data_IF_098169051981
#
_entry.id   IF_098169051981
#
_cell.length_a   1.000
_cell.length_b   1.000
_cell.length_c   1.000
_cell.angle_alpha   90.00
_cell.angle_beta   90.00
_cell.angle_gamma   90.00
#
_symmetry.space_group_name_H-M   'P 1'
#
loop_
_entity.id
_entity.type
_entity.pdbx_description
1 polymer ?
#
# COMPACT_ATOMS: atom_id res chain seq x y z
N UNK A 1 21.41 21.80 -25.19
CA UNK A 1 20.34 22.19 -23.64
C UNK A 1 21.15 21.08 -22.89
N UNK A 2 21.55 21.68 -21.99
CA UNK A 2 22.46 20.84 -20.45
C UNK A 2 20.82 21.32 -19.67
N UNK A 3 20.95 20.20 -18.71
CA UNK A 3 20.03 20.22 -17.59
C UNK A 3 20.53 21.38 -16.34
N UNK A 4 21.87 21.92 -16.64
CA UNK A 4 21.91 22.70 -15.60
C UNK A 4 21.82 24.09 -15.77
N UNK A 5 20.83 24.26 -17.08
CA UNK A 5 20.30 25.46 -17.62
C UNK A 5 19.15 25.51 -17.31
N UNK A 6 18.48 24.23 -16.75
CA UNK A 6 16.49 24.34 -16.78
C UNK A 6 16.81 25.18 -15.09
N UNK A 7 15.78 26.43 -15.17
CA UNK A 7 15.07 26.50 -13.76
C UNK A 7 14.73 25.85 -12.90
N UNK A 8 15.07 26.24 -11.71
CA UNK A 8 14.29 25.56 -10.95
C UNK A 8 12.92 24.69 -10.27
N UNK A 9 12.03 25.54 -10.91
CA UNK A 9 10.68 24.84 -11.66
C UNK A 9 10.38 24.23 -11.99
N UNK A 10 11.28 23.66 -13.25
CA UNK A 10 10.79 23.11 -14.12
C UNK A 10 11.69 21.79 -13.53
N UNK A 11 13.00 21.98 -12.81
CA UNK A 11 13.62 20.58 -12.26
C UNK A 11 12.78 20.38 -11.45
N UNK A 12 11.58 20.89 -9.87
CA UNK A 12 10.70 20.61 -9.47
C UNK A 12 10.11 19.70 -10.29
N UNK A 13 9.25 19.68 -11.53
CA UNK A 13 8.07 19.35 -12.17
C UNK A 13 8.85 17.61 -12.95
N UNK A 14 10.13 18.06 -13.20
CA UNK A 14 10.56 16.87 -13.16
C UNK A 14 10.69 15.91 -12.21
N UNK A 15 10.90 16.43 -10.59
CA UNK A 15 11.14 15.51 -9.59
C UNK A 15 10.01 14.94 -9.26
N UNK A 16 8.50 16.00 -9.25
CA UNK A 16 7.69 15.67 -8.93
C UNK A 16 7.22 14.50 -10.20
N UNK A 17 7.37 14.83 -11.16
CA UNK A 17 7.33 13.39 -12.15
C UNK A 17 7.60 12.19 -11.89
N UNK A 18 9.10 12.58 -11.57
CA UNK A 18 9.50 10.97 -11.19
C UNK A 18 9.37 10.78 -9.80
N UNK A 19 8.43 11.31 -8.59
CA UNK A 19 8.32 10.81 -7.60
C UNK A 19 6.59 10.56 -7.07
N UNK A 20 5.99 11.22 -8.58
CA UNK A 20 4.26 11.03 -7.85
C UNK A 20 3.45 10.61 -8.60
N UNK A 21 3.96 9.29 -9.47
CA UNK A 21 2.51 8.73 -10.51
C UNK A 21 3.07 6.97 -10.77
N UNK A 22 2.93 6.52 -9.77
CA UNK A 22 3.27 4.99 -9.80
C UNK A 22 4.47 4.20 -9.12
N UNK A 23 4.31 2.81 -9.03
CA UNK A 23 4.93 1.86 -8.22
C UNK A 23 6.15 1.98 -8.77
N UNK A 24 7.34 2.78 -9.92
CA UNK A 24 8.29 2.95 -10.69
C UNK A 24 9.38 4.02 -10.33
N UNK A 25 8.52 4.60 -9.88
CA UNK A 25 8.81 6.04 -9.86
C UNK A 25 9.92 6.53 -8.83
N UNK A 26 10.23 6.33 -7.55
CA UNK A 26 11.06 6.34 -6.84
C UNK A 26 12.21 6.35 -6.21
N UNK A 27 13.03 4.99 -7.65
CA UNK A 27 14.25 5.24 -8.14
C UNK A 27 14.76 5.82 -9.04
N UNK A 28 13.85 6.73 -9.87
CA UNK A 28 14.32 7.87 -11.15
C UNK A 28 14.55 8.77 -9.89
N UNK A 29 13.71 9.63 -9.16
CA UNK A 29 13.68 10.81 -8.19
C UNK A 29 15.20 10.87 -7.77
N UNK A 30 15.61 8.74 -7.23
CA UNK A 30 17.02 8.87 -6.58
C UNK A 30 17.95 9.05 -7.25
N UNK A 31 17.56 8.60 -8.54
CA UNK A 31 18.79 8.41 -9.49
C UNK A 31 18.95 10.12 -9.76
N UNK A 32 18.08 11.07 -10.47
CA UNK A 32 17.58 11.97 -10.98
C UNK A 32 18.79 13.19 -10.16
N UNK A 33 18.06 12.72 -8.23
CA UNK A 33 19.17 13.56 -7.00
C UNK A 33 20.63 13.43 -7.04
N UNK A 34 21.02 11.90 -8.20
CA UNK A 34 22.92 11.88 -8.28
C UNK A 34 22.89 12.11 -9.77
N UNK A 35 23.04 12.93 -10.59
CA UNK A 35 22.82 13.50 -11.96
C UNK A 35 23.85 14.24 -11.58
N UNK A 36 23.47 15.64 -11.02
CA UNK A 36 24.53 16.56 -10.55
C UNK A 36 24.54 17.16 -9.58
N UNK A 37 25.16 18.22 -8.92
CA UNK A 37 25.46 18.75 -7.70
C UNK A 37 24.08 20.03 -7.41
N UNK A 38 23.53 21.02 -8.64
CA UNK A 38 22.21 21.05 -8.42
C UNK A 38 21.16 20.21 -8.22
N UNK A 39 21.13 19.42 -8.86
CA UNK A 39 20.26 17.84 -8.43
C UNK A 39 19.81 17.71 -7.53
N UNK A 40 20.99 17.06 -6.79
CA UNK A 40 21.27 16.86 -5.40
C UNK A 40 20.91 17.83 -4.19
N UNK A 41 21.01 18.78 -4.72
CA UNK A 41 21.14 19.74 -3.62
C UNK A 41 19.83 20.55 -3.92
N UNK A 42 18.86 20.19 -4.58
CA UNK A 42 17.29 20.61 -5.04
C UNK A 42 16.34 19.50 -4.63
N UNK A 43 16.49 18.22 -4.30
CA UNK A 43 16.76 17.23 -3.54
C UNK A 43 16.56 16.96 -2.27
N UNK A 44 17.39 17.30 -1.97
CA UNK A 44 17.86 16.97 -0.10
C UNK A 44 16.36 18.64 0.30
N UNK A 45 16.38 19.73 -0.26
CA UNK A 45 15.43 20.67 0.06
C UNK A 45 14.15 20.89 -0.45
N UNK A 46 13.66 20.08 -0.74
CA UNK A 46 12.02 19.33 -1.19
C UNK A 46 11.69 18.11 -0.43
N UNK A 47 11.02 18.40 0.77
CA UNK A 47 10.98 17.15 1.91
C UNK A 47 9.95 16.68 1.53
N UNK A 48 8.76 17.07 0.33
CA UNK A 48 7.51 16.05 -0.01
C UNK A 48 7.94 14.93 -0.77
N UNK A 49 9.33 15.49 -2.02
CA UNK A 49 9.86 14.13 -2.30
C UNK A 49 9.99 12.76 -1.71
N UNK A 50 10.29 12.74 -0.37
CA UNK A 50 10.89 11.62 0.34
C UNK A 50 9.55 11.36 1.05
N UNK A 51 8.12 11.75 1.02
CA UNK A 51 7.28 10.82 1.50
C UNK A 51 6.64 9.56 1.21
N UNK A 52 7.26 8.92 0.41
CA UNK A 52 6.86 7.40 0.02
C UNK A 52 7.80 6.82 0.60
N UNK A 53 7.44 6.27 1.75
CA UNK A 53 8.20 5.24 1.90
C UNK A 53 7.57 3.70 1.96
N UNK A 54 8.77 2.88 0.41
CA UNK A 54 8.27 1.76 0.30
C UNK A 54 9.34 0.35 0.50
N UNK A 55 8.63 -0.19 0.87
CA UNK A 55 9.51 -1.55 1.31
C UNK A 55 10.76 -2.45 0.44
N UNK A 56 10.80 -2.41 -0.83
CA UNK A 56 11.21 -2.76 -1.95
C UNK A 56 12.56 -1.75 -1.47
N UNK A 57 12.73 -0.76 -1.40
CA UNK A 57 13.71 0.55 -0.60
C UNK A 57 15.26 -0.29 -0.09
N UNK A 58 14.38 -0.85 0.62
CA UNK A 58 14.66 -1.75 2.35
C UNK A 58 14.44 -0.39 3.66
N UNK A 59 14.86 -0.78 4.97
CA UNK A 59 14.33 0.00 6.09
C UNK A 59 15.48 1.12 6.15
N UNK A 60 16.35 1.30 5.26
CA UNK A 60 17.49 2.24 6.07
C UNK A 60 17.03 3.55 4.86
N UNK A 61 16.68 2.95 4.08
CA UNK A 61 16.10 4.50 2.81
C UNK A 61 14.99 4.66 3.28
N UNK A 62 13.69 3.87 4.28
CA UNK A 62 12.35 4.27 4.84
C UNK A 62 13.08 5.27 6.44
N UNK A 63 14.11 5.02 6.76
CA UNK A 63 14.27 5.86 7.55
C UNK A 63 15.05 7.30 7.18
N UNK A 64 15.89 7.06 6.13
CA UNK A 64 16.18 8.52 5.75
C UNK A 64 15.37 9.23 4.65
N UNK A 65 14.58 8.87 4.06
CA UNK A 65 13.34 9.16 3.84
C UNK A 65 12.14 10.34 4.89
N UNK A 66 11.95 8.75 5.81
CA UNK A 66 10.96 9.09 6.94
C UNK A 66 11.57 10.79 7.74
N UNK A 67 12.90 10.79 7.71
CA UNK A 67 13.70 11.45 8.23
C UNK A 67 13.24 13.26 7.44
N UNK A 68 14.03 12.83 5.89
CA UNK A 68 13.78 14.12 5.01
C UNK A 68 12.57 14.78 4.86
N UNK A 69 11.20 14.17 5.33
CA UNK A 69 10.13 14.35 4.75
C UNK A 69 9.59 15.16 6.11
N UNK A 70 10.52 15.21 6.81
CA UNK A 70 10.10 16.09 8.23
C UNK A 70 9.22 15.77 8.69
N UNK A 71 7.70 16.82 8.84
CA UNK A 71 6.74 16.76 9.49
C UNK A 71 5.84 16.29 8.51
N UNK A 72 5.73 16.44 7.43
CA UNK A 72 4.50 15.51 6.38
C UNK A 72 4.44 14.11 6.21
N UNK A 73 3.24 14.06 5.76
CA UNK A 73 2.13 12.72 5.67
C UNK A 73 3.36 12.09 4.99
N UNK A 74 3.25 10.61 5.41
CA UNK A 74 3.89 9.24 4.71
C UNK A 74 3.58 8.52 4.07
N UNK A 75 3.64 8.23 2.63
CA UNK A 75 3.24 7.21 1.94
C UNK A 75 3.82 5.53 2.04
N UNK A 76 3.34 4.69 2.65
CA UNK A 76 3.61 3.51 3.20
C UNK A 76 3.31 2.69 2.03
N UNK A 77 4.32 2.32 1.28
CA UNK A 77 3.95 0.91 0.30
C UNK A 77 5.02 -0.44 0.84
N UNK A 78 4.23 -1.23 0.53
CA UNK A 78 4.56 -2.52 0.16
C UNK A 78 4.24 -3.45 -0.71
N UNK A 79 4.82 -3.36 -1.78
CA UNK A 79 4.56 -4.29 -2.80
C UNK A 79 5.27 -5.28 -3.15
N UNK A 80 4.63 -6.19 -3.49
CA UNK A 80 5.54 -7.93 -3.71
C UNK A 80 6.06 -7.55 -4.74
N UNK A 81 5.15 -7.44 -6.21
CA UNK A 81 5.58 -6.97 -7.34
C UNK A 81 7.40 -7.19 -8.14
N UNK A 82 7.72 -6.37 -6.78
CA UNK A 82 9.41 -5.82 -6.87
C UNK A 82 9.71 -6.41 -5.84
N UNK A 83 9.64 -6.62 -4.82
CA UNK A 83 9.58 -7.16 -3.38
C UNK A 83 9.80 -8.72 -3.62
N UNK A 84 9.86 -9.43 -4.47
CA UNK A 84 10.51 -10.67 -4.80
C UNK A 84 12.42 -10.67 -4.04
N UNK A 85 12.56 -9.07 -4.11
CA UNK A 85 13.86 -9.09 -2.63
C UNK A 85 13.36 -9.07 -1.37
N UNK A 86 12.28 -9.29 -0.93
CA UNK A 86 12.01 -9.15 0.43
C UNK A 86 11.22 -10.09 0.71
N UNK A 87 10.62 -11.37 -0.33
CA UNK A 87 9.72 -12.40 -0.11
C UNK A 87 10.96 -13.33 -0.53
N UNK A 88 11.99 -13.15 -1.48
CA UNK A 88 12.12 -14.72 -2.27
C UNK A 88 13.85 -14.00 -2.43
N UNK A 89 14.73 -14.49 -1.31
CA UNK A 89 15.79 -14.71 -1.90
C UNK A 89 16.03 -15.59 -2.95
N UNK A 90 17.13 -15.19 -3.69
CA UNK A 90 17.28 -15.93 -5.07
C UNK A 90 17.82 -17.56 -4.43
N UNK A 91 18.43 -17.64 -3.54
CA UNK A 91 19.43 -18.54 -2.69
C UNK A 91 18.41 -19.27 -2.11
N UNK A 92 16.78 -18.71 -1.94
CA UNK A 92 15.59 -19.60 -1.64
C UNK A 92 15.86 -19.66 0.24
N UNK A 93 16.41 -19.14 0.66
CA UNK A 93 16.80 -18.57 2.49
C UNK A 93 15.17 -17.81 2.36
N UNK A 94 14.15 -18.25 2.52
CA UNK A 94 12.62 -17.88 3.50
C UNK A 94 12.89 -17.13 5.03
N UNK A 95 14.23 -17.27 5.81
CA UNK A 95 14.13 -16.29 6.75
C UNK A 95 14.78 -14.89 6.61
N UNK A 96 15.53 -14.65 5.56
CA UNK A 96 16.64 -13.40 5.33
C UNK A 96 14.82 -12.35 4.97
N UNK A 97 14.09 -12.74 4.06
CA UNK A 97 12.83 -12.05 3.34
C UNK A 97 11.98 -11.92 4.23
N UNK A 98 11.71 -12.25 5.54
CA UNK A 98 10.90 -12.12 7.00
C UNK A 98 11.51 -11.00 7.59
N UNK A 99 12.94 -11.37 7.50
CA UNK A 99 13.83 -10.33 8.82
C UNK A 99 13.62 -8.77 7.66
N UNK A 100 13.36 -8.98 6.57
CA UNK A 100 13.93 -7.64 5.32
C UNK A 100 12.29 -6.69 5.37
N UNK A 101 11.20 -7.48 5.41
CA UNK A 101 10.28 -6.81 5.78
C UNK A 101 10.17 -6.13 6.98
N UNK A 102 10.29 -7.54 8.11
CA UNK A 102 10.41 -6.53 9.90
C UNK A 102 10.95 -5.10 10.31
N UNK A 103 12.54 -5.10 9.26
CA UNK A 103 13.08 -4.22 9.58
C UNK A 103 12.51 -2.90 8.86
N UNK A 104 12.30 -3.18 7.77
CA UNK A 104 11.29 -1.89 7.45
C UNK A 104 9.80 -1.33 8.03
N UNK A 105 9.30 -2.70 8.04
CA UNK A 105 8.30 -2.07 9.18
C UNK A 105 8.26 -1.69 10.44
N UNK A 106 9.43 -2.21 11.52
CA UNK A 106 10.26 -1.32 12.34
C UNK A 106 10.84 -0.07 11.95
N UNK A 107 11.07 0.51 10.93
CA UNK A 107 11.70 1.81 10.40
C UNK A 107 10.38 2.67 10.19
N UNK A 108 9.68 1.77 9.75
CA UNK A 108 8.30 2.68 9.32
C UNK A 108 7.11 3.42 10.56
N UNK A 109 6.89 1.87 11.83
CA UNK A 109 5.87 1.91 12.61
C UNK A 109 6.57 3.09 13.58
N UNK A 110 7.38 3.43 13.56
CA UNK A 110 8.48 4.33 14.46
C UNK A 110 7.63 5.75 14.25
N UNK A 111 6.94 6.09 12.87
CA UNK A 111 5.72 7.28 12.29
C UNK A 111 4.57 6.98 12.35
N UNK A 112 4.12 6.58 13.02
CA UNK A 112 2.48 5.63 12.86
C UNK A 112 1.96 7.39 12.51
N UNK A 113 2.07 7.89 13.74
CA UNK A 113 1.24 9.52 13.63
C UNK A 113 1.36 10.24 12.42
N UNK A 114 2.36 9.97 11.56
CA UNK A 114 2.58 10.95 9.88
C UNK A 114 1.78 10.01 8.98
N UNK A 115 1.50 8.71 9.45
CA UNK A 115 0.84 8.14 8.02
C UNK A 115 -0.48 8.47 7.56
N UNK A 116 -0.19 8.85 6.33
CA UNK A 116 -1.40 9.79 5.86
C UNK A 116 -1.87 8.10 4.50
N UNK A 117 -1.46 7.62 4.15
CA UNK A 117 -1.51 6.24 2.73
C UNK A 117 -1.14 5.21 3.53
N UNK A 118 -1.48 4.16 3.36
CA UNK A 118 -0.76 2.83 2.88
C UNK A 118 -1.75 1.70 1.68
N UNK A 119 -0.34 1.04 0.99
CA UNK A 119 -1.01 0.47 0.00
C UNK A 119 0.04 -0.93 0.68
N UNK A 120 -0.66 -1.88 0.67
CA UNK A 120 -0.37 -3.29 0.68
C UNK A 120 -1.07 -3.92 -0.68
N UNK A 121 0.31 -4.34 -1.64
CA UNK A 121 -0.23 -5.35 -2.77
C UNK A 121 1.14 -6.22 -2.97
N UNK A 122 -0.25 -7.34 -2.87
CA UNK A 122 0.74 -8.15 -2.06
C UNK A 122 0.27 -9.72 -3.28
N UNK A 123 1.30 -10.42 -3.56
CA UNK A 123 1.18 -11.63 -4.47
C UNK A 123 0.47 -12.83 -3.80
N UNK A 124 -0.06 -12.93 -2.16
CA UNK A 124 -0.56 -14.29 -1.85
C UNK A 124 -1.33 -13.34 -0.65
N UNK A 125 -2.40 -14.37 -0.33
CA UNK A 125 -2.60 -14.24 0.98
C UNK A 125 -2.42 -14.29 2.22
N UNK A 126 -1.18 -15.24 2.53
CA UNK A 126 0.17 -15.43 3.30
C UNK A 126 0.73 -14.46 3.41
N UNK A 127 1.40 -14.18 2.54
CA UNK A 127 2.50 -12.36 2.80
C UNK A 127 1.34 -11.31 2.76
N UNK A 128 -0.15 -11.05 2.07
CA UNK A 128 -1.08 -10.48 3.42
C UNK A 128 -1.06 -10.81 4.78
N UNK A 129 -1.26 -11.49 5.17
CA UNK A 129 -1.35 -11.96 6.60
C UNK A 129 -0.29 -11.67 7.20
N UNK A 130 0.29 -11.74 6.72
CA UNK A 130 2.28 -11.82 7.69
C UNK A 130 1.98 -10.30 7.96
N UNK A 131 2.18 -9.68 7.00
CA UNK A 131 2.42 -7.81 7.08
C UNK A 131 1.62 -7.32 7.79
N UNK A 132 -0.14 -7.86 7.63
CA UNK A 132 -1.43 -7.84 8.72
C UNK A 132 -1.43 -7.73 10.00
N UNK A 133 -0.83 -9.39 10.01
CA UNK A 133 -0.16 -9.29 11.90
C UNK A 133 0.69 -8.52 12.81
N UNK A 134 1.94 -8.07 11.58
CA UNK A 134 2.57 -7.46 11.93
C UNK A 134 2.57 -5.83 12.33
N UNK A 135 1.58 -5.50 11.84
CA UNK A 135 1.11 -3.85 11.88
C UNK A 135 0.23 -3.97 12.70
N UNK A 136 -0.49 -5.13 12.72
CA UNK A 136 -1.59 -5.00 14.47
C UNK A 136 -0.67 -5.39 15.47
N UNK A 137 0.20 -6.11 15.61
CA UNK A 137 1.39 -6.26 16.27
C UNK A 137 2.08 -5.06 17.06
N UNK A 138 2.35 -4.07 16.09
CA UNK A 138 3.40 -2.58 16.40
C UNK A 138 2.04 -1.81 16.75
N UNK A 139 0.87 -1.83 16.21
CA UNK A 139 -0.20 -0.83 16.52
C UNK A 139 -0.16 -1.16 18.01
N UNK A 140 -1.38 -2.09 18.61
CA UNK A 140 -1.07 -2.66 19.70
C UNK A 140 -0.14 -2.13 20.82
N UNK A 141 1.22 -2.49 20.00
CA UNK A 141 2.41 -2.65 20.71
C UNK A 141 2.83 -0.80 21.34
N UNK A 142 2.09 0.45 19.96
CA UNK A 142 3.01 1.78 20.48
C UNK A 142 1.19 2.60 21.11
N UNK A 143 0.53 1.46 21.44
CA UNK A 143 -0.40 2.20 21.95
C UNK A 143 -1.23 3.58 21.76
N UNK A 144 -1.13 3.55 20.30
CA UNK A 144 -1.94 4.25 19.74
C UNK A 144 -3.72 4.06 19.31
N UNK A 145 -4.37 5.21 19.88
CA UNK A 145 -6.27 4.77 19.72
C UNK A 145 -6.19 4.16 18.66
N UNK A 146 -6.14 5.28 17.64
CA UNK A 146 -6.56 5.22 16.25
C UNK A 146 -5.63 5.89 15.24
N UNK A 147 -5.51 5.17 14.06
CA UNK A 147 -4.38 5.94 13.08
C UNK A 147 -4.84 6.35 12.42
N UNK A 148 -4.40 7.81 11.92
CA UNK A 148 -5.49 8.71 11.11
C UNK A 148 -5.07 8.45 9.56
N UNK A 149 -5.15 7.63 8.97
CA UNK A 149 -4.45 6.93 7.54
C UNK A 149 -6.08 7.87 7.12
N UNK A 150 -5.70 8.59 6.23
CA UNK A 150 -6.50 9.00 5.36
C UNK A 150 -6.40 7.96 4.09
N UNK A 151 -6.02 7.21 3.60
CA UNK A 151 -6.07 6.38 2.83
C UNK A 151 -5.89 4.62 2.48
N UNK A 152 -6.04 3.71 2.54
CA UNK A 152 -6.11 2.66 2.67
C UNK A 152 -5.92 1.63 1.25
N UNK A 153 -4.73 1.02 0.78
CA UNK A 153 -5.49 0.39 -0.20
C UNK A 153 -4.98 -0.96 -0.45
N UNK A 154 -5.37 -2.12 -0.10
CA UNK A 154 -5.36 -3.56 -0.05
C UNK A 154 -5.40 -4.23 -1.51
N UNK A 155 -4.71 -5.40 -2.10
CA UNK A 155 -4.48 -6.16 -2.92
C UNK A 155 -3.84 -7.18 -2.79
N UNK A 156 -4.60 -8.64 -3.66
CA UNK A 156 -3.83 -9.47 -3.27
C UNK A 156 -4.11 -10.17 -4.69
N UNK A 157 -3.22 -10.68 -5.30
CA UNK A 157 -2.90 -10.55 -6.93
C UNK A 157 -2.69 -11.54 -7.07
N UNK A 158 -2.30 -13.06 -6.78
CA UNK A 158 -2.54 -14.23 -7.05
C UNK A 158 -2.88 -15.30 -6.02
N UNK A 159 -3.93 -16.20 -6.14
CA UNK A 159 -3.85 -17.04 -5.34
C UNK A 159 -3.26 -18.36 -6.65
N UNK A 160 -1.81 -19.08 -5.64
CA UNK A 160 -0.89 -19.82 -6.56
C UNK A 160 -2.26 -21.24 -6.46
N UNK A 161 -3.26 -21.10 -6.21
CA UNK A 161 -4.34 -22.88 -6.87
C UNK A 161 -5.28 -22.11 -6.74
N UNK A 162 -6.09 -21.63 -7.67
CA UNK A 162 -7.41 -20.78 -8.22
C UNK A 162 -8.09 -21.97 -7.71
N UNK A 163 -8.13 -23.21 -7.20
CA UNK A 163 -9.42 -23.73 -6.39
C UNK A 163 -8.89 -23.67 -5.01
N UNK A 164 -8.41 -23.09 -4.52
CA UNK A 164 -8.30 -22.89 -3.11
C UNK A 164 -9.03 -21.85 -2.68
N UNK A 165 -10.10 -21.36 -2.27
CA UNK A 165 -10.67 -20.29 -1.77
C UNK A 165 -10.00 -20.08 -0.76
N UNK A 166 -9.47 -18.40 -0.71
CA UNK A 166 -8.27 -18.02 0.71
C UNK A 166 -9.56 -18.00 2.07
N UNK A 167 -9.25 -18.34 2.89
CA UNK A 167 -9.69 -18.28 4.45
C UNK A 167 -9.59 -17.33 4.86
N UNK A 168 -10.21 -16.04 4.15
CA UNK A 168 -10.26 -14.78 5.02
C UNK A 168 -10.47 -14.23 6.65
N UNK A 169 -11.48 -15.51 7.29
CA UNK A 169 -11.98 -15.48 7.70
C UNK A 169 -10.21 -15.80 9.17
N UNK A 170 -9.22 -16.11 8.99
CA UNK A 170 -8.21 -15.52 9.73
C UNK A 170 -7.25 -14.45 10.08
N UNK A 171 -8.12 -13.50 9.24
CA UNK A 171 -7.61 -11.99 9.81
C UNK A 171 -8.60 -11.31 10.14
N UNK A 172 -7.37 -10.85 11.17
CA UNK A 172 -7.54 -9.65 12.41
C UNK A 172 -8.08 -8.15 11.67
N UNK A 173 -9.30 -7.72 12.29
CA UNK A 173 -9.24 -6.20 11.73
C UNK A 173 -8.17 -5.52 12.16
N UNK A 174 -7.67 -5.25 11.60
CA UNK A 174 -6.71 -3.65 12.16
C UNK A 174 -7.84 -2.24 11.91
N UNK A 175 -7.23 -1.83 13.22
CA UNK A 175 -7.95 -0.32 13.55
C UNK A 175 -7.62 0.66 12.49
N UNK A 176 -7.55 0.49 11.27
CA UNK A 176 -7.54 1.19 10.47
C UNK A 176 -8.80 2.29 10.43
N UNK A 177 -8.96 3.20 10.54
CA UNK A 177 -10.57 4.04 10.58
C UNK A 177 -10.20 4.99 9.01
N UNK A 178 -10.09 3.96 7.83
CA UNK A 178 -9.71 5.25 6.80
C UNK A 178 -10.97 6.32 6.26
N UNK A 179 -10.48 7.03 5.60
CA UNK A 179 -11.94 8.14 4.77
C UNK A 179 -11.90 7.20 2.88
N UNK A 180 -11.03 6.91 2.74
CA UNK A 180 -11.16 5.66 1.58
C UNK A 180 -10.09 4.44 1.75
N UNK A 181 -10.76 3.69 1.08
CA UNK A 181 -10.73 2.19 1.41
C UNK A 181 -10.83 1.82 -0.08
N UNK A 182 -10.04 0.86 -0.74
CA UNK A 182 -9.47 0.57 -2.09
C UNK A 182 -9.45 -1.31 -1.44
N UNK A 183 -10.15 -2.24 -1.75
CA UNK A 183 -10.26 -3.96 -1.76
C UNK A 183 -9.93 -4.46 -3.10
N UNK A 184 -8.99 -5.21 -3.24
CA UNK A 184 -8.70 -5.84 -4.87
C UNK A 184 -8.18 -7.57 -4.46
N UNK A 185 -8.91 -8.63 -4.32
CA UNK A 185 -8.63 -9.90 -4.38
C UNK A 185 -8.85 -10.33 -2.99
N UNK A 186 -9.68 -9.32 -1.93
CA UNK A 186 -9.94 -9.32 -0.58
C UNK A 186 -11.32 -9.01 -0.57
N UNK A 187 -11.80 -9.89 0.50
CA UNK A 187 -13.34 -10.04 0.26
C UNK A 187 -14.14 -9.05 1.41
N UNK A 188 -14.54 -7.92 0.94
CA UNK A 188 -14.74 -6.58 1.36
C UNK A 188 -16.08 -7.03 2.64
N UNK A 189 -16.80 -8.28 2.72
CA UNK A 189 -18.12 -8.09 3.27
C UNK A 189 -17.76 -8.51 4.99
N UNK A 190 -16.29 -8.76 5.54
CA UNK A 190 -16.19 -8.70 7.34
C UNK A 190 -16.17 -7.55 7.68
N UNK A 191 -17.01 -7.41 8.38
CA UNK A 191 -17.83 -5.96 8.79
C UNK A 191 -16.84 -4.93 9.45
N UNK A 192 -15.55 -5.40 10.04
CA UNK A 192 -14.48 -4.83 10.73
C UNK A 192 -13.43 -3.94 10.00
N UNK A 193 -13.84 -3.56 8.87
CA UNK A 193 -12.75 -2.78 7.86
C UNK A 193 -13.80 -1.55 7.52
N UNK A 194 -15.09 -1.66 8.00
CA UNK A 194 -15.91 -0.27 7.97
C UNK A 194 -15.72 0.54 8.96
N UNK A 195 -16.62 1.92 8.45
CA UNK A 195 -16.56 2.82 9.98
C UNK A 195 -16.94 3.93 9.39
N UNK A 196 -17.83 4.41 10.42
CA UNK A 196 -18.08 5.92 10.38
C UNK A 196 -17.24 7.08 9.46
N UNK A 197 -16.17 7.01 9.89
CA UNK A 197 -15.24 7.62 8.67
C UNK A 197 -14.86 7.44 6.99
N UNK A 198 -15.70 6.50 6.73
CA UNK A 198 -15.28 5.83 5.56
C UNK A 198 -16.34 6.68 4.91
N UNK A 199 -15.39 7.31 3.30
CA UNK A 199 -16.51 8.39 2.50
C UNK A 199 -16.17 7.59 1.12
N UNK A 200 -15.29 7.07 1.06
CA UNK A 200 -14.94 6.04 -0.27
C UNK A 200 -14.49 4.59 -0.63
N UNK A 201 -15.67 3.76 -1.25
CA UNK A 201 -14.79 2.61 -1.34
C UNK A 201 -14.99 1.84 -2.73
N UNK A 202 -14.12 1.41 -2.56
CA UNK A 202 -13.76 0.55 -4.16
C UNK A 202 -13.62 -0.68 -3.90
N UNK A 203 -14.16 -1.60 -4.61
CA UNK A 203 -14.39 -3.09 -4.46
C UNK A 203 -14.31 -3.74 -6.16
N UNK A 204 -12.72 -3.85 -6.02
CA UNK A 204 -12.29 -4.61 -7.47
C UNK A 204 -12.50 -5.95 -7.10
N UNK A 205 -12.46 -6.07 -8.59
CA UNK A 205 -12.19 -7.85 -9.07
C UNK A 205 -13.42 -8.91 -8.17
N UNK A 206 -14.40 -8.37 -8.55
CA UNK A 206 -15.67 -8.70 -8.03
C UNK A 206 -15.90 -10.14 -9.20
N UNK A 207 -15.88 -11.11 -8.80
CA UNK A 207 -16.25 -12.22 -9.32
C UNK A 207 -17.92 -12.52 -9.51
N UNK A 208 -18.74 -12.17 -10.92
CA UNK A 208 -19.91 -12.26 -10.49
C UNK A 208 -20.11 -14.18 -10.43
N UNK A 209 -21.17 -14.99 -9.77
CA UNK A 209 -20.76 -16.56 -9.92
C UNK A 209 -21.76 -17.17 -11.33
N UNK A 210 -21.68 -16.29 -12.01
CA UNK A 210 -22.43 -16.90 -13.22
C UNK A 210 -21.52 -16.88 -14.55
N UNK A 211 -20.43 -16.46 -14.53
CA UNK A 211 -19.47 -16.14 -15.75
C UNK A 211 -17.87 -16.06 -15.17
N UNK A 212 -17.55 -17.14 -15.35
CA UNK A 212 -16.05 -17.43 -15.35
C UNK A 212 -15.90 -17.43 -16.91
N UNK A 213 -15.91 -16.16 -17.35
CA UNK A 213 -15.59 -15.90 -19.21
C UNK A 213 -14.09 -15.31 -18.70
N UNK A 214 -13.14 -16.09 -18.66
CA UNK A 214 -11.80 -15.55 -19.29
C UNK A 214 -11.06 -14.34 -18.96
N UNK A 215 -11.40 -13.91 -17.75
CA UNK A 215 -10.55 -13.04 -17.24
C UNK A 215 -8.68 -13.56 -16.75
N UNK A 216 -7.92 -12.84 -16.46
CA UNK A 216 -6.64 -13.26 -16.51
C UNK A 216 -6.43 -14.36 -15.62
N UNK A 217 -6.10 -15.59 -15.83
CA UNK A 217 -5.58 -16.32 -15.12
C UNK A 217 -4.79 -16.23 -13.49
N UNK A 218 -3.96 -15.12 -13.23
CA UNK A 218 -3.60 -14.30 -12.82
C UNK A 218 -4.37 -13.63 -11.09
N UNK A 219 -5.67 -12.93 -11.95
CA UNK A 219 -6.91 -12.42 -11.21
C UNK A 219 -6.83 -13.10 -10.03
N UNK A 220 -7.44 -13.01 -8.74
CA UNK A 220 -7.82 -13.64 -7.68
C UNK A 220 -9.54 -13.26 -7.85
N UNK A 221 -10.49 -14.27 -7.83
CA UNK A 221 -11.78 -14.10 -7.57
C UNK A 221 -12.44 -13.42 -6.51
N UNK A 222 -12.44 -12.35 -6.32
CA UNK A 222 -13.23 -11.81 -5.59
C UNK A 222 -14.74 -12.13 -5.27
N UNK A 223 -14.91 -12.56 -4.01
CA UNK A 223 -16.37 -12.69 -3.99
C UNK A 223 -17.24 -11.29 -4.19
N UNK A 224 -18.81 -11.55 -5.26
CA UNK A 224 -19.20 -10.88 -5.33
C UNK A 224 -20.25 -10.40 -3.84
N UNK A 225 -20.33 -9.08 -3.21
CA UNK A 225 -20.76 -9.28 -2.14
C UNK A 225 -22.21 -9.04 -2.36
N UNK A 226 -22.89 -9.99 -1.74
CA UNK A 226 -24.60 -10.44 -1.79
C UNK A 226 -25.30 -8.81 -0.92
N UNK A 227 -26.12 -9.27 -1.45
CA UNK A 227 -27.43 -7.93 -1.00
C UNK A 227 -27.01 -7.82 0.59
N UNK A 228 -27.31 -8.71 1.41
CA UNK A 228 -26.78 -8.36 2.56
C UNK A 228 -25.74 -8.02 2.97
N UNK A 229 -24.46 -8.20 2.43
CA UNK A 229 -22.89 -7.28 2.70
C UNK A 229 -22.90 -6.55 1.93
N UNK A 230 -23.62 -5.71 1.17
CA UNK A 230 -24.15 -4.00 0.99
C UNK A 230 -24.84 -3.89 1.79
N UNK A 231 -25.70 -4.19 2.03
CA UNK A 231 -26.43 -3.38 3.41
C UNK A 231 -25.62 -3.52 4.74
N UNK A 232 -25.11 -4.23 4.85
CA UNK A 232 -24.14 -4.39 6.11
C UNK A 232 -23.27 -2.98 5.92
N UNK A 233 -22.32 -2.77 4.31
CA UNK A 233 -21.37 -1.80 4.47
C UNK A 233 -22.20 -0.86 4.90
N UNK A 234 -23.36 -0.66 3.81
CA UNK A 234 -24.20 0.93 4.53
C UNK A 234 -24.05 0.86 5.69
N UNK A 235 -24.52 0.01 6.27
CA UNK A 235 -25.19 0.61 7.89
C UNK A 235 -23.82 0.92 8.80
N UNK A 236 -22.38 0.42 8.52
CA UNK A 236 -21.59 0.50 9.06
C UNK A 236 -21.24 1.47 8.87
N UNK A 237 -20.76 2.21 8.00
CA UNK A 237 -20.21 3.21 6.58
C UNK A 237 -21.29 4.26 6.52
N UNK A 238 -21.83 4.98 7.39
CA UNK A 238 -23.09 5.86 7.31
C UNK A 238 -22.66 7.36 6.77
N UNK A 239 -21.69 7.96 6.38
CA UNK A 239 -20.92 8.52 6.00
C UNK A 239 -20.58 8.34 4.22
N UNK A 240 -20.47 6.98 3.49
CA UNK A 240 -20.04 6.83 2.67
C UNK A 240 -21.30 7.22 1.50
N UNK A 241 -19.74 8.05 0.63
CA UNK A 241 -20.48 9.06 -0.08
C UNK A 241 -20.41 8.21 -1.49
N UNK A 242 -19.13 7.41 -2.25
CA UNK A 242 -18.51 6.81 -3.03
C UNK A 242 -18.54 5.18 -3.17
N UNK A 243 -19.25 4.38 -3.67
CA UNK A 243 -19.16 2.97 -3.21
C UNK A 243 -19.24 2.96 -4.99
N UNK A 244 -17.70 2.12 -5.33
CA UNK A 244 -17.20 1.33 -6.84
C UNK A 244 -17.24 0.21 -6.73
N UNK A 245 -18.39 -0.49 -7.50
CA UNK A 245 -18.18 -2.23 -7.68
C UNK A 245 -17.69 -2.00 -9.16
N UNK A 246 -16.30 -2.51 -8.83
CA UNK A 246 -15.31 -2.30 -10.11
C UNK A 246 -15.37 -4.20 -10.32
N UNK A 247 -15.71 -4.79 -11.46
CA UNK A 247 -15.76 -6.24 -11.82
C UNK A 247 -14.65 -5.92 -13.03
N UNK A 248 -14.39 -4.84 -13.34
CA UNK A 248 -13.16 -5.35 -14.59
C UNK A 248 -11.66 -5.79 -14.13
N UNK A 249 -11.73 -6.83 -14.29
CA UNK A 249 -10.50 -7.20 -13.68
C UNK A 249 -9.69 -8.18 -15.23
#
# INVERSE_FOLDING_TARGET
MSLTELPGELLLDIFELAAGGGHLRMNDAITFSHINRSCRHFALNTPYLWTVLSAHLGAECATVFAGRAETLGLDIRINSYRAYSITFDPFGDRSRSTDNLANFMDAVSSHFDRWHRLVIDVGSEETFRLIHDYIDGKWRSAHIDALNVDAVVLRVDRIVNPLQKPDYKAFKPVAFVPRSLELDGIPAWENKLFSSRLEHLVLRNLAAPFYALKTDPRSVQGGTPCLSDLSTILHESPNLRQLVLDGSG
#
